data_IF_342732034880
#
_entry.id   IF_342732034880
#
_cell.length_a   1.000
_cell.length_b   1.000
_cell.length_c   1.000
_cell.angle_alpha   90.00
_cell.angle_beta   90.00
_cell.angle_gamma   90.00
#
_symmetry.space_group_name_H-M   'P 1'
#
loop_
_entity.id
_entity.type
_entity.pdbx_description
1 polymer ?
#
# COMPACT_ATOMS: atom_id res chain seq x y z
N UNK A 1 -11.85 26.71 67.97
CA UNK A 1 -10.60 26.66 66.81
C UNK A 1 -11.45 25.82 65.11
N UNK A 2 -11.69 26.35 64.46
CA UNK A 2 -12.54 25.65 63.22
C UNK A 2 -11.31 25.70 62.38
N UNK A 3 -10.92 24.31 61.88
CA UNK A 3 -10.03 23.99 61.01
C UNK A 3 -10.20 23.99 59.43
N UNK A 4 -9.56 24.60 58.77
CA UNK A 4 -9.91 24.89 57.40
C UNK A 4 -9.32 23.73 56.78
N UNK A 5 -10.09 22.48 56.34
CA UNK A 5 -9.37 21.79 55.35
C UNK A 5 -9.16 22.47 53.51
N UNK A 6 -7.92 22.68 53.36
CA UNK A 6 -7.30 22.96 52.26
C UNK A 6 -7.39 21.75 51.13
N UNK A 7 -7.89 21.73 50.38
CA UNK A 7 -8.28 20.56 48.85
C UNK A 7 -7.52 20.97 48.17
N UNK A 8 -6.27 20.49 48.05
CA UNK A 8 -4.89 20.54 46.81
C UNK A 8 -6.00 20.06 45.69
N UNK A 9 -6.33 20.43 44.07
CA UNK A 9 -6.85 19.54 43.43
C UNK A 9 -5.32 19.48 42.30
N UNK A 10 -5.00 18.30 42.16
CA UNK A 10 -3.98 18.08 41.45
C UNK A 10 -4.32 17.72 39.71
N UNK A 11 -4.28 18.87 38.90
CA UNK A 11 -4.83 18.96 37.91
C UNK A 11 -3.57 18.08 36.80
N UNK A 12 -4.00 17.22 36.55
CA UNK A 12 -2.89 16.22 35.91
C UNK A 12 -3.08 16.60 34.07
N UNK A 13 -2.18 17.48 33.68
CA UNK A 13 -2.05 17.80 32.46
C UNK A 13 -1.28 16.63 31.62
N UNK A 14 -2.47 15.97 31.23
CA UNK A 14 -1.96 14.56 30.02
C UNK A 14 -1.45 16.05 28.81
N UNK A 15 -0.19 15.78 28.47
CA UNK A 15 0.51 16.70 27.39
C UNK A 15 0.54 15.37 26.33
N UNK A 16 -0.43 15.59 25.54
CA UNK A 16 -0.12 14.74 24.11
C UNK A 16 1.15 15.23 23.12
N UNK A 17 1.65 14.41 23.37
CA UNK A 17 2.64 14.08 22.46
C UNK A 17 2.15 14.51 21.00
N UNK A 18 2.51 15.49 19.99
CA UNK A 18 2.40 15.10 18.83
C UNK A 18 2.81 13.77 18.55
N UNK A 19 2.19 13.11 17.53
CA UNK A 19 2.83 12.10 16.93
C UNK A 19 3.33 12.73 15.65
N UNK A 20 4.65 12.82 15.39
CA UNK A 20 5.07 13.27 14.34
C UNK A 20 4.81 12.42 13.00
N UNK A 21 4.61 12.55 11.86
CA UNK A 21 4.30 11.64 10.62
C UNK A 21 5.63 12.07 10.50
N UNK A 22 6.25 10.60 9.65
CA UNK A 22 7.40 11.11 9.02
C UNK A 22 7.25 10.11 7.57
N UNK A 23 8.01 11.61 7.08
CA UNK A 23 7.76 10.79 5.22
C UNK A 23 8.91 9.78 4.92
N UNK A 24 8.62 8.53 3.88
CA UNK A 24 9.55 7.82 3.85
C UNK A 24 9.23 7.27 2.40
N UNK A 25 10.36 7.54 1.46
CA UNK A 25 9.93 6.29 0.48
C UNK A 25 9.68 5.08 0.63
N UNK A 26 8.44 4.89 -0.14
CA UNK A 26 8.42 3.25 -0.43
C UNK A 26 8.82 3.28 -2.31
N UNK A 27 9.24 2.32 -2.03
CA UNK A 27 9.80 1.50 -3.24
C UNK A 27 9.44 -0.12 -3.00
N UNK A 28 8.74 -0.84 -4.26
CA UNK A 28 8.21 -1.98 -4.30
C UNK A 28 8.66 -2.03 -6.03
N UNK A 29 9.56 -3.25 -5.97
CA UNK A 29 9.83 -3.76 -7.06
C UNK A 29 9.04 -5.22 -7.21
N UNK A 30 8.64 -5.41 -8.10
CA UNK A 30 8.03 -6.66 -8.71
C UNK A 30 8.22 -7.23 -10.15
N UNK A 31 8.05 -8.79 -9.82
CA UNK A 31 8.15 -9.27 -11.53
C UNK A 31 6.50 -9.53 -11.90
N UNK A 32 6.57 -9.31 -13.33
CA UNK A 32 5.43 -9.75 -14.52
C UNK A 32 6.18 -11.08 -15.07
N UNK A 33 5.43 -12.19 -14.51
CA UNK A 33 6.28 -13.74 -15.25
C UNK A 33 5.93 -13.66 -16.76
N UNK A 34 6.81 -14.01 -17.33
CA UNK A 34 6.36 -14.79 -18.37
C UNK A 34 5.44 -16.12 -18.09
N UNK A 35 4.29 -16.17 -19.02
CA UNK A 35 3.22 -17.29 -18.62
C UNK A 35 3.25 -18.15 -20.14
N UNK A 36 3.82 -19.25 -20.19
CA UNK A 36 3.37 -20.11 -21.50
C UNK A 36 1.95 -20.13 -21.59
N UNK A 37 0.85 -20.07 -22.37
CA UNK A 37 -0.31 -20.07 -22.72
C UNK A 37 -0.49 -19.76 -23.92
N UNK A 38 -2.10 -20.56 -24.63
CA UNK A 38 -2.34 -19.91 -25.53
C UNK A 38 -2.37 -19.40 -25.99
N UNK A 39 -2.93 -18.11 -25.21
CA UNK A 39 -3.32 -17.11 -25.28
C UNK A 39 -3.04 -16.14 -23.88
N UNK A 40 -2.11 -14.93 -24.34
CA UNK A 40 -1.94 -14.39 -23.44
C UNK A 40 -2.19 -12.88 -23.38
N UNK A 41 -2.57 -12.33 -22.46
CA UNK A 41 -3.06 -11.20 -22.02
C UNK A 41 -2.17 -10.45 -20.71
N UNK A 42 -1.79 -9.58 -21.11
CA UNK A 42 -1.14 -8.73 -20.02
C UNK A 42 -2.16 -8.17 -18.59
N UNK A 43 -1.65 -8.72 -17.74
CA UNK A 43 -2.26 -8.96 -16.18
C UNK A 43 -2.65 -7.02 -16.13
N UNK A 44 -3.68 -6.93 -15.40
CA UNK A 44 -4.05 -6.09 -14.95
C UNK A 44 -3.68 -5.91 -13.28
N UNK A 45 -2.49 -4.87 -13.04
CA UNK A 45 -1.90 -4.66 -11.75
C UNK A 45 -2.82 -3.43 -10.97
N UNK A 46 -3.25 -3.64 -9.70
CA UNK A 46 -3.32 -2.56 -8.62
C UNK A 46 -2.27 -2.63 -7.58
N UNK A 47 -1.60 -1.74 -7.12
CA UNK A 47 -0.56 -1.61 -6.12
C UNK A 47 -0.95 -0.37 -4.91
N UNK A 48 -1.39 -0.69 -3.94
CA UNK A 48 -2.02 0.27 -2.73
C UNK A 48 -1.74 -0.59 -1.15
N UNK A 49 -2.05 0.35 -0.32
CA UNK A 49 -1.34 0.59 1.05
C UNK A 49 -3.09 0.62 1.60
N UNK A 50 -3.22 -0.55 2.56
CA UNK A 50 -4.32 -0.66 3.64
C UNK A 50 -3.49 -0.46 5.38
N UNK A 51 -4.58 0.15 6.03
CA UNK A 51 -4.38 0.29 7.62
C UNK A 51 -4.77 -0.99 7.92
N UNK A 52 -4.70 -0.63 9.57
CA UNK A 52 -5.29 -1.88 10.55
C UNK A 52 -6.35 -2.21 9.96
N UNK A 53 -7.19 -1.57 9.93
CA UNK A 53 -8.68 -1.37 9.70
C UNK A 53 -8.96 -1.80 7.83
N UNK A 54 -8.28 -2.59 7.45
CA UNK A 54 -7.91 -2.70 5.80
C UNK A 54 -8.74 -1.64 5.12
N UNK A 55 -8.63 -0.31 5.06
CA UNK A 55 -8.99 0.64 4.61
C UNK A 55 -7.51 0.88 3.58
N UNK A 56 -7.71 1.51 2.56
CA UNK A 56 -6.89 1.86 1.80
C UNK A 56 -6.35 3.40 1.92
N UNK A 57 -5.55 3.87 2.33
CA UNK A 57 -4.93 4.53 2.31
C UNK A 57 -4.15 5.46 1.38
N UNK A 58 -3.26 4.56 0.65
CA UNK A 58 -2.25 5.35 -0.64
C UNK A 58 -3.12 4.00 -2.10
N UNK A 59 -2.82 4.41 -2.83
CA UNK A 59 -2.82 4.42 -3.99
C UNK A 59 -1.35 4.29 -4.69
N UNK A 60 -0.42 3.75 -5.25
CA UNK A 60 0.51 3.46 -5.36
C UNK A 60 0.70 3.21 -7.19
N UNK A 61 -0.08 2.39 -7.66
CA UNK A 61 -0.07 2.03 -9.19
C UNK A 61 -1.24 1.40 -9.75
N UNK A 62 -1.93 1.60 -10.53
CA UNK A 62 -3.29 0.40 -10.99
C UNK A 62 -2.84 1.00 -12.56
N UNK A 63 -2.27 -0.23 -13.27
CA UNK A 63 -2.06 -0.68 -14.49
C UNK A 63 -3.45 -1.39 -15.29
N UNK A 64 -4.25 -0.70 -15.78
CA UNK A 64 -5.63 -0.94 -16.61
C UNK A 64 -6.03 -0.47 -17.86
N UNK A 65 -6.24 -0.86 -18.91
CA UNK A 65 -6.76 -0.41 -20.19
C UNK A 65 -7.88 -0.28 -20.13
N UNK A 66 -9.00 -0.26 -19.84
CA UNK A 66 -10.46 0.20 -19.91
C UNK A 66 -11.02 -0.05 -18.46
N UNK A 67 -11.58 0.54 -18.08
CA UNK A 67 -12.71 1.12 -16.90
C UNK A 67 -14.26 -0.39 -16.33
N UNK A 68 -14.07 -0.88 -17.45
CA UNK A 68 -15.24 -2.18 -17.45
C UNK A 68 -14.43 -3.26 -16.30
N UNK A 69 -13.08 -3.39 -16.84
CA UNK A 69 -11.76 -4.54 -16.08
C UNK A 69 -11.73 -4.56 -14.95
N UNK A 70 -12.28 -2.72 -13.99
CA UNK A 70 -11.87 -2.47 -12.76
C UNK A 70 -12.23 -3.69 -11.54
N UNK A 71 -13.58 -4.30 -11.91
CA UNK A 71 -14.02 -5.05 -11.06
C UNK A 71 -13.38 -6.66 -10.32
N UNK A 72 -12.17 -7.14 -11.97
CA UNK A 72 -11.92 -7.63 -11.82
C UNK A 72 -10.88 -8.02 -11.15
N UNK A 73 -10.16 -6.70 -10.38
CA UNK A 73 -9.38 -6.55 -9.59
C UNK A 73 -10.16 -6.84 -8.65
N UNK A 74 -10.72 -7.53 -7.97
CA UNK A 74 -11.72 -7.56 -6.78
C UNK A 74 -11.50 -7.32 -5.58
N UNK A 75 -9.77 -7.32 -5.02
CA UNK A 75 -9.32 -7.14 -3.14
C UNK A 75 -9.45 -5.35 -3.52
N UNK A 76 -8.55 -5.00 -4.71
CA UNK A 76 -8.33 -3.70 -5.10
C UNK A 76 -9.79 -2.38 -5.03
N UNK A 77 -10.70 -3.62 -5.72
CA UNK A 77 -12.03 -2.37 -5.67
C UNK A 77 -13.04 -2.81 -4.59
N UNK A 78 -12.92 -3.60 -3.60
CA UNK A 78 -13.82 -3.48 -2.73
C UNK A 78 -13.32 -2.51 -1.56
N UNK A 79 -11.45 -2.57 -1.41
CA UNK A 79 -10.86 -1.85 -0.28
C UNK A 79 -11.20 -0.30 -0.65
N UNK A 80 -11.17 -0.03 -2.18
CA UNK A 80 -11.12 1.58 -2.36
C UNK A 80 -11.31 1.74 -3.58
N UNK A 81 -11.28 0.92 -4.37
CA UNK A 81 -11.31 1.34 -5.67
C UNK A 81 -12.01 1.85 -6.52
N UNK A 82 -13.67 1.73 -6.45
CA UNK A 82 -14.65 1.85 -6.33
C UNK A 82 -15.24 3.45 -5.67
N UNK A 83 -14.40 3.98 -5.23
CA UNK A 83 -14.56 5.02 -4.17
C UNK A 83 -13.55 6.68 -5.40
N UNK A 84 -12.60 5.57 -5.81
CA UNK A 84 -11.31 6.44 -6.53
C UNK A 84 -11.89 7.30 -7.44
N UNK A 85 -11.72 8.30 -7.73
CA UNK A 85 -11.79 9.00 -9.08
C UNK A 85 -10.44 8.60 -9.91
N UNK A 86 -10.69 8.36 -11.12
CA UNK A 86 -9.80 7.77 -12.17
C UNK A 86 -9.95 8.44 -12.89
N UNK A 87 -8.53 9.24 -13.82
CA UNK A 87 -7.09 8.50 -13.95
C UNK A 87 -6.56 9.11 -12.58
N UNK A 88 -5.59 8.72 -11.80
CA UNK A 88 -4.48 9.74 -10.90
C UNK A 88 -4.06 9.82 -11.49
N UNK A 89 -3.09 10.94 -11.69
CA UNK A 89 -1.40 11.31 -12.44
C UNK A 89 -0.39 10.45 -11.58
N UNK A 90 0.81 9.67 -12.25
CA UNK A 90 1.45 9.02 -11.59
C UNK A 90 1.42 7.83 -11.13
N UNK A 91 -0.21 7.52 -11.24
CA UNK A 91 -0.36 6.29 -10.74
C UNK A 91 -0.99 5.53 -11.77
N UNK A 92 -1.99 5.81 -12.47
CA UNK A 92 -2.93 5.27 -13.52
C UNK A 92 -2.32 4.97 -14.84
N UNK A 93 -1.99 3.76 -14.99
CA UNK A 93 -1.64 3.62 -16.98
C UNK A 93 -1.99 1.97 -17.40
N UNK A 94 -1.28 1.82 -18.38
CA UNK A 94 -1.99 0.97 -19.01
C UNK A 94 -0.97 -0.53 -18.57
N UNK A 95 -1.52 -1.46 -18.89
CA UNK A 95 -1.11 -3.13 -18.89
C UNK A 95 -0.17 -3.05 -19.26
N UNK A 96 1.30 -4.11 -18.53
CA UNK A 96 2.24 -3.75 -18.82
C UNK A 96 3.09 -5.34 -19.29
N UNK A 97 4.09 -5.82 -20.05
CA UNK A 97 4.14 -7.00 -20.51
C UNK A 97 5.00 -7.55 -19.00
N UNK A 98 5.57 -8.92 -19.87
CA UNK A 98 6.51 -9.91 -18.83
C UNK A 98 7.66 -8.70 -18.86
N UNK A 99 8.46 -8.82 -17.58
CA UNK A 99 9.52 -7.96 -16.93
C UNK A 99 9.04 -7.28 -15.65
N UNK A 100 10.73 -6.91 -14.85
CA UNK A 100 10.70 -6.60 -13.63
C UNK A 100 10.27 -5.28 -13.64
N UNK A 101 9.69 -4.65 -12.44
CA UNK A 101 9.17 -3.04 -12.50
C UNK A 101 8.90 -2.48 -10.87
N UNK A 102 9.56 -1.33 -11.10
CA UNK A 102 9.89 -0.72 -10.15
C UNK A 102 8.24 0.72 -9.72
N UNK A 103 7.67 0.78 -8.66
CA UNK A 103 6.75 2.04 -8.26
C UNK A 103 7.88 2.78 -6.87
N UNK A 104 7.95 3.92 -7.19
CA UNK A 104 8.40 4.23 -5.93
C UNK A 104 7.44 5.41 -5.20
N UNK A 105 6.81 5.59 -4.21
CA UNK A 105 6.33 6.99 -3.87
C UNK A 105 7.07 7.53 -2.08
N UNK A 106 6.73 8.31 -2.74
CA UNK A 106 6.79 8.87 -0.89
C UNK A 106 5.56 9.18 -0.35
N UNK A 107 5.50 8.68 0.89
CA UNK A 107 4.23 8.30 1.98
C UNK A 107 4.70 8.88 3.11
N UNK A 108 3.62 9.90 3.79
CA UNK A 108 3.21 10.32 5.14
C UNK A 108 1.99 9.53 6.07
N UNK A 109 2.72 8.67 6.52
CA UNK A 109 1.41 7.88 7.14
C UNK A 109 1.45 8.17 8.74
N UNK A 110 0.34 8.33 9.24
CA UNK A 110 0.44 8.07 10.77
C UNK A 110 1.36 6.99 11.93
N UNK A 111 1.67 6.85 12.70
CA UNK A 111 2.84 5.83 12.98
C UNK A 111 0.96 4.52 13.41
N UNK A 112 1.42 3.30 13.19
CA UNK A 112 0.48 2.29 13.18
C UNK A 112 1.37 0.98 12.44
N UNK A 113 0.37 0.04 12.40
CA UNK A 113 0.33 -1.33 11.41
C UNK A 113 -0.04 -0.96 9.83
N UNK A 114 -0.07 -1.30 8.96
CA UNK A 114 0.01 -1.51 7.20
C UNK A 114 0.25 -2.45 6.40
N UNK A 115 -0.21 -2.52 5.45
CA UNK A 115 -0.30 -3.55 4.53
C UNK A 115 0.21 -3.41 3.51
N UNK A 116 1.06 -3.63 2.80
CA UNK A 116 1.16 -3.05 0.71
C UNK A 116 0.63 -4.33 0.21
N UNK A 117 -0.25 -4.43 -0.32
CA UNK A 117 -0.89 -5.37 -0.81
C UNK A 117 -0.90 -4.73 -3.05
N UNK A 118 -0.51 -5.66 -3.53
CA UNK A 118 -0.46 -6.11 -4.81
C UNK A 118 -1.34 -7.64 -5.65
N UNK A 119 -2.13 -6.74 -6.43
CA UNK A 119 -3.32 -7.53 -7.11
C UNK A 119 -2.52 -7.48 -8.61
N UNK A 120 -2.82 -9.10 -9.00
CA UNK A 120 -2.51 -8.84 -10.13
C UNK A 120 -4.41 -10.22 -11.23
N UNK A 121 -4.19 -9.52 -12.11
CA UNK A 121 -5.54 -10.39 -12.96
C UNK A 121 -5.39 -10.53 -13.93
N UNK A 122 -5.06 -11.38 -15.27
CA UNK A 122 -4.70 -11.83 -15.95
C UNK A 122 -6.66 -12.55 -17.12
N UNK A 123 -6.82 -11.15 -17.85
CA UNK A 123 -7.92 -11.93 -19.03
C UNK A 123 -7.67 -13.22 -19.40
N UNK A 124 -8.88 -14.16 -19.30
CA UNK A 124 -8.66 -15.51 -19.57
C UNK A 124 -7.04 -15.99 -18.70
N UNK A 125 -7.44 -16.09 -17.64
CA UNK A 125 -6.17 -16.05 -17.09
C UNK A 125 -6.13 -16.35 -15.08
N UNK A 126 -5.26 -16.32 -14.60
CA UNK A 126 -5.48 -16.38 -12.97
C UNK A 126 -5.62 -14.97 -12.24
N UNK A 127 -5.63 -15.25 -11.45
CA UNK A 127 -5.45 -13.84 -10.30
C UNK A 127 -4.84 -14.39 -8.87
N UNK A 128 -4.11 -13.58 -9.01
CA UNK A 128 -3.14 -13.39 -7.74
C UNK A 128 -3.04 -12.03 -6.80
N UNK A 129 -2.80 -12.03 -5.40
CA UNK A 129 -2.79 -11.37 -4.33
C UNK A 129 -1.96 -11.11 -3.23
N UNK A 130 -1.02 -11.02 -3.06
CA UNK A 130 0.44 -10.72 -2.54
C UNK A 130 0.06 -9.43 -1.36
N UNK A 131 0.46 -9.71 0.06
CA UNK A 131 -0.06 -8.83 1.57
C UNK A 131 1.56 -8.94 1.66
N UNK A 132 1.89 -7.68 2.09
CA UNK A 132 3.28 -7.75 2.84
C UNK A 132 2.71 -6.39 3.94
N UNK A 133 2.84 -7.25 5.38
CA UNK A 133 2.56 -6.36 6.21
C UNK A 133 3.53 -5.39 6.80
N UNK A 134 4.05 -4.63 7.41
CA UNK A 134 4.49 -3.41 7.81
C UNK A 134 4.37 -2.43 9.49
N UNK A 135 5.00 -2.22 9.48
CA UNK A 135 4.94 -0.91 10.54
C UNK A 135 5.25 0.22 10.12
N UNK A 136 4.58 1.36 10.77
CA UNK A 136 5.06 2.95 10.27
C UNK A 136 5.22 3.29 11.68
N UNK A 137 6.56 4.69 11.73
CA UNK A 137 7.32 4.61 10.51
C UNK A 137 8.43 3.15 10.69
N UNK A 138 9.07 3.07 9.31
CA UNK A 138 9.56 1.90 8.84
C UNK A 138 11.19 2.64 9.15
N UNK A 139 12.27 1.38 9.87
CA UNK A 139 13.64 2.06 9.94
C UNK A 139 14.21 0.77 8.69
N UNK A 140 14.53 1.52 7.70
CA UNK A 140 15.00 0.54 6.77
C UNK A 140 14.58 -0.73 6.80
N UNK A 141 13.46 -0.92 6.10
CA UNK A 141 12.81 -1.89 5.66
C UNK A 141 13.33 -2.39 4.44
N UNK A 142 13.27 -4.25 4.43
CA UNK A 142 13.22 -4.53 3.22
C UNK A 142 12.67 -5.97 3.56
N UNK A 143 11.94 -6.45 2.52
CA UNK A 143 11.22 -7.95 2.68
C UNK A 143 10.56 -7.80 1.15
N UNK A 144 10.96 -9.05 0.95
CA UNK A 144 10.43 -10.28 -0.21
C UNK A 144 9.68 -11.30 -0.16
N UNK A 145 8.64 -11.06 -0.61
CA UNK A 145 7.28 -12.16 -0.92
C UNK A 145 7.53 -12.67 -2.58
N UNK A 146 7.27 -13.91 -2.81
CA UNK A 146 7.17 -14.55 -4.09
C UNK A 146 5.51 -14.98 -4.24
N UNK A 147 5.22 -14.61 -5.55
CA UNK A 147 3.95 -15.10 -6.36
C UNK A 147 4.12 -16.14 -6.44
N UNK A 148 3.10 -17.39 -6.92
CA UNK A 148 3.31 -18.60 -7.78
C UNK A 148 2.24 -18.55 -8.67
N UNK A 149 1.69 -17.66 -9.48
CA UNK A 149 0.96 -17.46 -11.14
C UNK A 149 1.49 -16.84 -11.51
N UNK A 150 0.19 -15.65 -11.44
CA UNK A 150 0.37 -14.49 -12.01
C UNK A 150 1.87 -12.97 -11.71
N UNK A 151 2.14 -13.70 -10.53
CA UNK A 151 3.02 -12.26 -10.35
C UNK A 151 4.32 -13.06 -9.41
N UNK A 152 5.30 -12.68 -9.85
CA UNK A 152 6.78 -13.45 -9.42
C UNK A 152 7.63 -12.94 -7.97
N UNK A 153 8.23 -12.48 -8.09
CA UNK A 153 9.02 -11.89 -6.60
C UNK A 153 8.31 -10.63 -6.91
N UNK A 154 7.90 -10.31 -5.32
CA UNK A 154 7.68 -9.02 -4.63
C UNK A 154 8.36 -8.21 -3.63
N UNK A 155 9.28 -6.86 -3.70
CA UNK A 155 9.66 -6.88 -2.62
C UNK A 155 9.21 -5.26 -2.28
N UNK A 156 9.32 -5.34 -1.24
CA UNK A 156 9.49 -3.78 -0.18
C UNK A 156 9.77 -3.08 0.17
N UNK A 157 10.57 -2.04 -0.14
CA UNK A 157 11.22 -1.15 0.39
C UNK A 157 10.91 -0.03 1.57
N UNK A 158 11.15 0.36 2.41
CA UNK A 158 10.94 1.82 2.72
C UNK A 158 12.36 2.30 3.49
N UNK A 159 12.62 3.70 3.05
CA UNK A 159 13.84 4.28 3.14
C UNK A 159 13.26 5.64 3.88
N UNK A 160 13.30 6.15 5.46
CA UNK A 160 13.19 7.55 5.44
C UNK A 160 13.74 8.36 4.72
N UNK A 161 12.95 9.59 4.65
CA UNK A 161 13.53 10.72 4.19
C UNK A 161 14.72 11.22 5.09
N UNK A 162 15.95 11.77 4.75
CA UNK A 162 16.68 12.60 5.50
C UNK A 162 16.23 13.28 5.40
N UNK A 163 16.16 14.37 7.07
CA UNK A 163 15.91 15.52 6.96
C UNK A 163 17.21 16.14 6.97
N UNK A 164 17.11 16.84 5.98
CA UNK A 164 18.29 18.50 5.27
C UNK A 164 19.12 19.10 6.87
#
# INVERSE_FOLDING_TARGET
MKLKSLFLTSTLLCVLAPCAATAAEVTVDFEIPAIDTAEYHRPYIALWIEDAQRRQVAQLALWLEQEKWHRDLRSWWRRGGKKLALPVDGVSGATRKPGSYTVSSVQDLPAGKYTLNIEAVREVGGREHIKIPFDWPAQDLSVVERGNSELGAVSLTITPESTP
#
